data_IF_446537285550
#
_entry.id   IF_446537285550
#
_cell.length_a   1.000
_cell.length_b   1.000
_cell.length_c   1.000
_cell.angle_alpha   90.00
_cell.angle_beta   90.00
_cell.angle_gamma   90.00
#
_symmetry.space_group_name_H-M   'P 1'
#
loop_
_entity.id
_entity.type
_entity.pdbx_description
1 polymer ?
#
# COMPACT_ATOMS: atom_id res chain seq x y z
N UNK A 1 28.45 4.74 -23.59
CA UNK A 1 27.53 5.32 -22.82
C UNK A 1 26.59 6.45 -23.72
N UNK A 2 25.68 5.74 -23.80
CA UNK A 2 24.40 6.46 -24.05
C UNK A 2 23.50 7.34 -23.09
N UNK A 3 23.47 8.35 -24.06
CA UNK A 3 22.44 9.42 -23.00
C UNK A 3 21.63 9.04 -22.38
N UNK A 4 20.65 8.66 -21.80
CA UNK A 4 19.70 8.25 -20.94
C UNK A 4 18.83 9.68 -21.33
N UNK A 5 17.78 10.00 -22.63
CA UNK A 5 16.75 11.02 -22.96
C UNK A 5 15.54 11.17 -21.94
N UNK A 6 15.94 12.16 -21.16
CA UNK A 6 15.19 12.52 -19.81
C UNK A 6 13.53 12.12 -20.14
N UNK A 7 13.47 10.65 -19.46
CA UNK A 7 11.93 10.10 -19.30
C UNK A 7 10.99 11.09 -18.43
N UNK A 8 10.88 12.49 -18.50
CA UNK A 8 10.35 12.65 -17.98
C UNK A 8 9.09 13.20 -18.35
N UNK A 9 8.25 12.19 -17.77
CA UNK A 9 6.51 12.46 -17.75
C UNK A 9 6.82 14.28 -16.99
N UNK A 10 6.05 14.83 -17.54
CA UNK A 10 5.91 16.26 -17.10
C UNK A 10 5.17 16.61 -16.18
N UNK A 11 4.14 15.53 -15.54
CA UNK A 11 2.68 15.13 -14.76
C UNK A 11 3.76 14.97 -13.24
N UNK A 12 3.49 15.90 -12.20
CA UNK A 12 3.72 15.68 -10.81
C UNK A 12 3.22 14.05 -10.54
N UNK A 13 3.77 13.16 -10.03
CA UNK A 13 3.26 11.85 -9.70
C UNK A 13 2.19 12.13 -8.49
N UNK A 14 1.03 11.31 -8.10
CA UNK A 14 -0.11 11.05 -7.45
C UNK A 14 0.64 10.36 -6.06
N UNK A 15 0.25 10.90 -5.13
CA UNK A 15 0.28 10.18 -3.97
C UNK A 15 -0.73 9.98 -3.18
N UNK A 16 -1.18 8.72 -2.98
CA UNK A 16 -2.10 7.68 -3.07
C UNK A 16 -2.02 7.04 -1.42
N UNK A 17 -3.02 8.01 -0.47
CA UNK A 17 -3.18 7.96 0.90
C UNK A 17 -4.15 6.87 1.39
N UNK A 18 -4.02 5.66 2.34
CA UNK A 18 -5.29 5.02 2.67
C UNK A 18 -5.77 5.29 4.00
N UNK A 19 -6.96 5.14 3.54
CA UNK A 19 -8.00 4.83 4.74
C UNK A 19 -9.17 4.11 5.11
N UNK A 20 -8.67 3.60 6.14
CA UNK A 20 -9.33 2.50 7.20
C UNK A 20 -11.33 3.15 7.61
N UNK A 21 -11.35 4.43 7.46
CA UNK A 21 -12.19 4.76 8.43
C UNK A 21 -12.49 6.21 7.94
N UNK A 22 -13.22 7.16 8.86
CA UNK A 22 -13.67 8.66 8.54
C UNK A 22 -11.97 9.04 9.10
N UNK A 23 -11.63 8.85 10.08
CA UNK A 23 -10.56 9.08 11.00
C UNK A 23 -8.76 9.77 9.79
N UNK A 24 -8.73 8.47 9.50
CA UNK A 24 -7.41 8.01 8.78
C UNK A 24 -7.34 8.92 7.49
N UNK A 25 -8.96 9.22 7.25
CA UNK A 25 -8.81 10.00 5.88
C UNK A 25 -9.06 11.34 5.82
N UNK A 26 -9.21 11.75 7.45
CA UNK A 26 -9.08 13.35 7.44
C UNK A 26 -7.48 12.96 7.46
N UNK A 27 -6.78 12.78 8.32
CA UNK A 27 -4.90 11.96 8.48
C UNK A 27 -4.64 12.89 7.15
N UNK A 28 -5.27 11.46 6.03
CA UNK A 28 -4.82 11.45 4.63
C UNK A 28 -4.63 13.16 4.59
N UNK A 29 -5.67 13.32 4.27
CA UNK A 29 -6.03 15.04 3.86
C UNK A 29 -5.38 16.36 4.33
N UNK A 30 -5.29 15.81 5.41
CA UNK A 30 -4.60 17.22 6.31
C UNK A 30 -2.81 16.88 6.32
N UNK A 31 -2.48 15.52 5.98
CA UNK A 31 -1.23 15.44 5.59
C UNK A 31 -0.57 15.56 3.60
N UNK A 32 -1.82 16.10 3.14
CA UNK A 32 -1.83 16.42 1.56
C UNK A 32 -1.61 15.43 0.47
N UNK A 33 -2.31 14.16 0.70
CA UNK A 33 -2.64 13.39 -0.23
C UNK A 33 -3.58 14.13 -1.22
N UNK A 34 -2.85 13.38 -2.62
CA UNK A 34 -3.49 14.16 -4.15
C UNK A 34 -5.02 12.82 -4.39
N UNK A 35 -4.80 11.89 -3.55
CA UNK A 35 -6.11 10.80 -3.35
C UNK A 35 -5.92 9.60 -2.70
N UNK A 36 -7.31 9.32 -2.05
CA UNK A 36 -7.42 8.74 -1.28
C UNK A 36 -8.17 7.41 -1.26
N UNK A 37 -7.73 6.64 -1.25
CA UNK A 37 -8.27 4.99 -1.56
C UNK A 37 -8.82 4.32 0.21
N UNK A 38 -10.10 4.21 0.09
CA UNK A 38 -10.94 3.10 1.00
C UNK A 38 -11.72 2.53 0.34
N UNK A 39 -12.28 1.50 1.36
CA UNK A 39 -13.36 0.59 1.13
C UNK A 39 -14.82 0.63 2.00
N UNK A 40 -15.79 0.42 1.00
CA UNK A 40 -17.00 0.23 2.04
C UNK A 40 -17.13 -1.20 2.80
N UNK A 41 -17.83 -1.78 3.35
CA UNK A 41 -18.26 -2.55 4.37
C UNK A 41 -18.45 -4.23 3.60
N UNK A 42 -18.19 -4.09 1.87
CA UNK A 42 -18.23 -5.66 1.36
C UNK A 42 -17.07 -4.70 -0.09
N UNK A 43 -16.96 -6.49 -0.15
CA UNK A 43 -16.02 -6.53 -1.77
C UNK A 43 -14.58 -5.73 -1.61
N UNK A 44 -13.93 -6.26 -0.58
CA UNK A 44 -12.82 -5.18 -0.31
C UNK A 44 -11.64 -5.90 0.19
N UNK A 45 -10.63 -6.09 -0.03
CA UNK A 45 -9.49 -6.55 0.49
C UNK A 45 -9.71 -6.50 1.68
N UNK A 46 -9.66 -5.39 2.93
CA UNK A 46 -9.70 -5.16 3.90
C UNK A 46 -11.37 -5.05 4.96
N UNK A 47 -11.81 -5.98 5.02
CA UNK A 47 -13.10 -6.14 5.25
C UNK A 47 -13.62 -5.82 6.69
N UNK A 48 -12.28 -5.84 7.59
CA UNK A 48 -12.13 -5.73 8.84
C UNK A 48 -11.86 -4.16 9.80
N UNK A 49 -11.51 -3.22 8.40
CA UNK A 49 -11.22 -1.71 8.70
C UNK A 49 -12.80 -1.30 8.93
N UNK A 50 -12.49 -0.17 9.79
CA UNK A 50 -13.85 0.85 9.95
C UNK A 50 -15.07 0.92 8.73
N UNK A 51 -14.47 0.99 7.87
CA UNK A 51 -15.16 1.30 6.75
C UNK A 51 -15.70 2.38 6.84
N UNK A 52 -16.98 2.90 5.93
CA UNK A 52 -17.70 3.83 5.96
C UNK A 52 -19.47 3.60 5.68
N UNK A 53 -20.10 4.28 6.67
CA UNK A 53 -22.00 4.67 6.25
C UNK A 53 -21.50 5.86 5.17
N UNK A 54 -22.92 5.75 4.26
CA UNK A 54 -22.73 6.14 3.10
C UNK A 54 -22.57 8.09 3.48
N UNK A 55 -23.34 7.95 4.67
CA UNK A 55 -23.33 9.56 4.60
C UNK A 55 -21.90 10.11 5.21
N UNK A 56 -21.60 9.13 5.94
CA UNK A 56 -19.86 9.63 6.28
C UNK A 56 -18.95 9.37 5.06
N UNK A 57 -19.07 8.89 3.71
CA UNK A 57 -18.45 8.40 2.49
C UNK A 57 -18.57 10.07 1.71
N UNK A 58 -20.61 10.14 1.45
CA UNK A 58 -20.15 11.45 0.72
C UNK A 58 -19.70 12.43 1.42
N UNK A 59 -19.78 12.57 3.21
CA UNK A 59 -18.84 13.63 3.41
C UNK A 59 -17.49 13.77 3.44
N UNK A 60 -17.07 12.70 3.35
CA UNK A 60 -15.63 12.80 3.17
C UNK A 60 -15.27 12.62 1.30
N UNK A 61 -16.38 12.39 1.02
CA UNK A 61 -15.68 13.07 -0.73
C UNK A 61 -15.96 14.61 -1.40
N UNK A 62 -17.20 15.03 -0.24
CA UNK A 62 -17.19 16.48 -0.32
C UNK A 62 -15.86 16.98 -0.03
N UNK A 63 -15.20 16.72 1.34
CA UNK A 63 -13.99 17.21 1.78
C UNK A 63 -12.92 17.15 1.20
N UNK A 64 -12.48 15.55 0.88
CA UNK A 64 -11.27 15.58 -0.64
C UNK A 64 -11.45 16.36 -1.56
N UNK A 65 -12.68 16.85 -2.58
CA UNK A 65 -13.30 17.68 -3.29
C UNK A 65 -12.99 18.70 -2.87
N UNK A 66 -12.98 18.98 -2.23
CA UNK A 66 -13.19 20.84 -1.71
C UNK A 66 -11.16 21.18 -1.31
N UNK A 67 -10.46 20.23 -1.30
CA UNK A 67 -9.23 20.08 -0.99
C UNK A 67 -8.70 19.84 -2.11
N UNK A 68 -9.34 19.43 -3.41
CA UNK A 68 -8.92 19.66 -4.75
C UNK A 68 -8.05 17.64 -4.43
N UNK A 69 -8.33 16.99 -3.54
CA UNK A 69 -8.21 15.59 -3.30
C UNK A 69 -9.41 14.78 -4.70
N UNK A 70 -8.83 13.63 -4.78
CA UNK A 70 -9.82 12.65 -4.88
C UNK A 70 -9.88 11.35 -4.55
N UNK A 71 -10.88 10.60 -3.95
CA UNK A 71 -11.24 9.35 -3.58
C UNK A 71 -11.62 8.28 -4.85
N UNK A 72 -10.68 6.93 -4.17
CA UNK A 72 -10.94 5.82 -4.67
C UNK A 72 -11.89 4.69 -3.93
N UNK A 73 -12.41 4.54 -4.52
CA UNK A 73 -13.47 2.83 -3.75
C UNK A 73 -12.42 1.91 -3.80
N UNK A 74 -12.39 0.84 -3.41
CA UNK A 74 -11.55 -0.57 -3.46
C UNK A 74 -13.06 -1.84 -3.06
N UNK A 75 -12.73 -1.78 -4.93
CA UNK A 75 -13.48 -3.45 -4.80
C UNK A 75 -12.82 -4.41 -5.09
N UNK A 76 -12.18 -4.42 -4.63
CA UNK A 76 -10.38 -5.53 -5.04
C UNK A 76 -10.21 -6.97 -4.24
N UNK A 77 -11.52 -7.36 -4.45
CA UNK A 77 -11.29 -9.07 -4.12
C UNK A 77 -12.14 -9.64 -5.43
N UNK A 78 -11.95 -11.49 -5.19
CA UNK A 78 -12.85 -12.37 -6.69
C UNK A 78 -14.18 -11.62 -6.13
N UNK A 79 -14.80 -12.09 -6.98
CA UNK A 79 -16.74 -11.91 -7.11
C UNK A 79 -17.12 -13.00 -7.63
N UNK A 80 -18.15 -13.55 -6.33
CA UNK A 80 -19.02 -14.46 -7.39
C UNK A 80 -19.86 -14.45 -7.91
N UNK A 81 -20.35 -15.17 -8.87
CA UNK A 81 -21.61 -15.36 -10.03
C UNK A 81 -22.61 -13.94 -9.10
N UNK A 82 -23.29 -15.21 -7.61
CA UNK A 82 -24.34 -14.36 -7.02
C UNK A 82 -23.88 -13.07 -6.06
N UNK A 83 -22.83 -13.05 -6.38
CA UNK A 83 -22.68 -11.39 -5.48
C UNK A 83 -22.13 -10.24 -6.54
N UNK A 84 -22.38 -10.98 -8.16
CA UNK A 84 -22.14 -9.69 -9.21
C UNK A 84 -23.17 -8.35 -8.94
N UNK A 85 -24.85 -9.33 -8.77
CA UNK A 85 -25.20 -7.62 -8.87
C UNK A 85 -25.19 -6.66 -7.58
N UNK A 86 -25.02 -7.23 -6.41
CA UNK A 86 -24.63 -6.59 -5.21
C UNK A 86 -23.20 -5.41 -5.37
N UNK A 87 -22.37 -6.10 -6.09
CA UNK A 87 -20.99 -5.57 -6.05
C UNK A 87 -21.46 -4.82 -7.32
N UNK A 88 -21.84 -4.62 -8.50
CA UNK A 88 -22.33 -3.46 -9.54
C UNK A 88 -23.63 -2.51 -8.90
N UNK A 89 -24.39 -2.97 -7.98
CA UNK A 89 -25.01 -1.42 -6.82
C UNK A 89 -23.76 -0.79 -5.88
N UNK A 90 -23.38 -1.64 -5.60
CA UNK A 90 -22.33 -0.58 -4.53
C UNK A 90 -21.56 0.08 -5.18
N UNK A 91 -20.87 -0.49 -6.82
CA UNK A 91 -20.16 0.72 -7.72
C UNK A 91 -20.71 1.93 -8.19
N UNK A 92 -22.17 1.55 -8.02
CA UNK A 92 -23.06 2.88 -8.43
C UNK A 92 -23.53 3.53 -7.77
N UNK A 93 -23.68 3.15 -6.70
CA UNK A 93 -23.75 3.74 -5.32
C UNK A 93 -22.77 4.33 -4.86
N UNK A 94 -21.47 4.32 -4.67
CA UNK A 94 -20.76 4.49 -4.77
C UNK A 94 -19.95 6.10 -5.37
N UNK A 95 -20.26 5.83 -7.00
CA UNK A 95 -20.46 6.70 -7.66
C UNK A 95 -21.00 7.78 -7.54
N UNK A 96 -22.48 7.95 -7.16
CA UNK A 96 -23.55 8.80 -7.14
C UNK A 96 -23.17 9.23 -5.97
N UNK A 97 -22.32 9.14 -4.36
CA UNK A 97 -21.73 9.84 -3.49
C UNK A 97 -20.65 10.19 -3.41
N UNK A 98 -20.25 10.65 -4.88
CA UNK A 98 -18.68 11.30 -5.50
C UNK A 98 -17.79 10.44 -5.13
N UNK A 99 -17.67 9.28 -5.35
CA UNK A 99 -16.13 8.61 -5.77
C UNK A 99 -16.09 8.96 -7.23
N UNK A 100 -14.36 9.10 -7.46
CA UNK A 100 -14.04 9.28 -8.60
C UNK A 100 -13.47 8.11 -9.62
N UNK A 101 -13.41 6.82 -8.74
CA UNK A 101 -12.75 5.84 -9.55
C UNK A 101 -12.74 4.43 -8.58
N UNK A 102 -12.85 3.06 -9.20
CA UNK A 102 -12.89 2.15 -8.80
C UNK A 102 -11.08 1.11 -8.75
N UNK A 103 -11.41 0.92 -7.75
CA UNK A 103 -10.05 -0.07 -7.75
C UNK A 103 -10.22 -1.70 -7.86
N UNK A 104 -10.18 -2.73 -8.93
CA UNK A 104 -11.03 -3.58 -9.45
C UNK A 104 -9.81 -4.74 -9.51
N UNK A 105 -9.85 -6.13 -8.87
CA UNK A 105 -9.24 -7.11 -9.19
C UNK A 105 -9.66 -8.43 -10.35
N UNK A 106 -11.13 -8.50 -9.77
CA UNK A 106 -11.98 -9.72 -11.05
C UNK A 106 -12.63 -8.82 -12.40
N UNK A 107 -12.24 -9.51 -13.19
CA UNK A 107 -12.41 -9.13 -14.44
C UNK A 107 -13.54 -9.31 -15.18
N UNK A 108 -14.26 -9.80 -13.97
CA UNK A 108 -15.76 -10.27 -14.84
C UNK A 108 -16.43 -9.08 -14.13
N UNK A 109 -16.25 -8.78 -13.26
CA UNK A 109 -16.54 -7.58 -12.49
C UNK A 109 -15.93 -5.98 -13.63
N UNK A 110 -15.19 -6.11 -13.78
CA UNK A 110 -14.51 -4.88 -15.00
C UNK A 110 -15.11 -4.66 -15.91
N UNK A 111 -15.05 -6.00 -16.38
CA UNK A 111 -15.95 -5.96 -17.95
C UNK A 111 -17.29 -5.86 -17.65
N UNK A 112 -17.84 -6.03 -16.85
CA UNK A 112 -19.41 -5.42 -16.25
C UNK A 112 -19.35 -4.22 -16.41
N UNK A 113 -18.81 -3.60 -15.79
CA UNK A 113 -18.52 -2.09 -15.16
C UNK A 113 -18.53 -1.43 -16.59
N UNK A 114 -17.52 -1.48 -17.21
CA UNK A 114 -17.34 -0.90 -18.79
C UNK A 114 -18.23 -0.97 -19.53
N UNK A 115 -19.29 -2.58 -19.54
CA UNK A 115 -20.43 -2.60 -20.35
C UNK A 115 -21.52 -1.57 -19.77
N UNK A 116 -21.91 -1.73 -18.68
CA UNK A 116 -23.15 -1.04 -17.54
C UNK A 116 -22.39 0.17 -17.30
N UNK A 117 -22.17 0.91 -16.69
CA UNK A 117 -21.39 2.23 -16.40
C UNK A 117 -19.86 2.91 -17.22
N UNK A 118 -20.00 2.81 -18.32
CA UNK A 118 -18.84 2.76 -19.25
C UNK A 118 -18.33 4.54 -18.94
N UNK A 119 -18.91 5.50 -18.01
CA UNK A 119 -18.30 6.36 -17.58
C UNK A 119 -17.33 6.33 -16.34
N UNK A 120 -17.45 4.98 -15.99
CA UNK A 120 -16.68 5.65 -14.44
C UNK A 120 -15.33 4.83 -15.18
N UNK A 121 -14.24 5.73 -14.15
CA UNK A 121 -12.85 5.43 -13.91
C UNK A 121 -12.29 4.25 -13.34
N UNK A 122 -11.49 3.11 -13.66
CA UNK A 122 -10.94 1.79 -13.51
C UNK A 122 -9.76 1.89 -13.00
N UNK A 123 -9.45 1.61 -11.64
CA UNK A 123 -8.34 0.79 -11.87
C UNK A 123 -8.14 -0.43 -11.68
N UNK A 124 -6.82 -1.38 -12.66
CA UNK A 124 -6.49 -2.39 -12.24
C UNK A 124 -5.86 -2.61 -10.76
N UNK A 125 -6.77 -3.44 -9.74
CA UNK A 125 -5.12 -3.76 -8.57
C UNK A 125 -4.70 -4.71 -8.74
N UNK A 126 -3.20 -4.41 -7.58
CA UNK A 126 -2.15 -5.48 -7.81
C UNK A 126 -2.69 -6.59 -7.67
N UNK A 127 -4.02 -6.88 -6.83
CA UNK A 127 -4.20 -8.16 -6.95
C UNK A 127 -4.54 -9.02 -7.98
N UNK A 128 -4.77 -8.03 -9.50
CA UNK A 128 -4.68 -8.93 -10.56
C UNK A 128 -3.63 -9.47 -10.64
N UNK A 129 -2.00 -9.16 -10.31
CA UNK A 129 -0.95 -9.44 -10.56
C UNK A 129 0.05 -9.18 -11.99
N UNK A 130 -0.61 -7.79 -12.32
CA UNK A 130 -0.08 -7.19 -13.72
C UNK A 130 1.69 -7.09 -13.30
N UNK A 131 2.21 -7.68 -13.94
CA UNK A 131 3.78 -8.03 -13.61
C UNK A 131 4.94 -7.32 -14.59
N UNK A 132 4.37 -7.34 -16.19
CA UNK A 132 4.99 -7.33 -17.18
C UNK A 132 4.38 -6.33 -18.34
N UNK A 133 5.08 -5.58 -19.52
CA UNK A 133 4.40 -4.85 -20.34
C UNK A 133 3.01 -5.29 -20.92
N UNK A 134 3.27 -6.74 -21.27
CA UNK A 134 2.25 -7.33 -22.29
C UNK A 134 0.39 -7.33 -21.16
N UNK A 135 0.79 -7.24 -19.96
CA UNK A 135 0.08 -6.93 -19.10
C UNK A 135 -0.47 -5.86 -18.67
N UNK A 136 0.19 -5.11 -18.55
CA UNK A 136 -0.06 -3.13 -18.94
C UNK A 136 -0.55 -2.89 -20.05
N UNK A 137 -0.33 -3.14 -21.28
CA UNK A 137 -0.77 -3.19 -22.87
C UNK A 137 -2.25 -3.62 -22.45
N UNK A 138 -2.06 -5.34 -22.43
CA UNK A 138 -3.75 -5.69 -22.78
C UNK A 138 -4.53 -4.61 -21.77
N UNK A 139 -4.54 -4.71 -20.14
CA UNK A 139 -5.30 -3.74 -19.39
C UNK A 139 -5.63 -2.24 -20.07
N UNK A 140 -4.91 -2.07 -20.90
CA UNK A 140 -5.17 -0.40 -21.31
C UNK A 140 -6.19 -1.02 -22.67
N UNK A 141 -5.65 -1.68 -23.23
CA UNK A 141 -6.62 -2.08 -24.35
C UNK A 141 -7.82 -2.95 -23.97
N UNK A 142 -8.10 -3.23 -22.58
CA UNK A 142 -9.46 -3.27 -22.01
C UNK A 142 -10.22 -2.25 -21.25
N UNK A 143 -9.20 -0.80 -22.01
CA UNK A 143 -10.11 0.15 -21.11
C UNK A 143 -10.00 0.73 -19.84
N UNK A 144 -8.71 -0.09 -19.35
CA UNK A 144 -8.25 0.65 -17.57
C UNK A 144 -7.53 1.92 -18.07
N UNK A 145 -8.06 2.47 -16.87
CA UNK A 145 -7.26 3.71 -16.45
C UNK A 145 -6.22 4.28 -16.17
N UNK A 146 -5.87 2.78 -14.95
CA UNK A 146 -4.88 2.98 -14.49
C UNK A 146 -4.36 1.48 -13.93
N UNK A 147 -3.33 1.30 -13.62
CA UNK A 147 -2.67 -0.26 -13.06
C UNK A 147 -2.02 -0.20 -12.43
N UNK A 148 -2.53 -1.12 -10.91
CA UNK A 148 -1.63 -0.91 -10.26
C UNK A 148 -0.45 -2.30 -10.12
N UNK A 149 0.52 -2.18 -10.67
CA UNK A 149 1.67 -3.29 -10.65
C UNK A 149 1.76 -3.79 -9.36
N UNK A 150 2.36 -4.86 -9.80
CA UNK A 150 2.33 -6.09 -8.72
C UNK A 150 4.03 -5.39 -7.96
N UNK A 151 4.12 -6.31 -6.73
CA UNK A 151 4.92 -5.62 -5.48
C UNK A 151 6.11 -6.08 -6.09
N UNK A 152 6.36 -7.42 -6.75
CA UNK A 152 7.77 -7.57 -7.30
C UNK A 152 8.55 -7.35 -8.08
N UNK A 153 8.26 -6.23 -8.57
CA UNK A 153 9.70 -5.50 -9.66
C UNK A 153 10.33 -4.47 -9.00
N UNK A 154 11.34 -4.50 -9.92
CA UNK A 154 12.42 -3.54 -9.64
C UNK A 154 12.18 -2.41 -9.99
N UNK A 155 12.84 -1.05 -9.96
CA UNK A 155 12.62 0.47 -10.24
C UNK A 155 12.67 0.04 -12.31
N UNK A 156 13.68 -0.83 -12.56
CA UNK A 156 14.20 -0.91 -13.82
C UNK A 156 12.91 -1.84 -14.69
N UNK A 157 12.63 -2.58 -14.28
CA UNK A 157 11.55 -3.36 -14.87
C UNK A 157 10.30 -2.35 -14.99
N UNK A 158 10.07 -1.32 -14.27
CA UNK A 158 8.70 -0.61 -13.87
C UNK A 158 9.02 0.25 -15.14
N UNK A 159 10.60 0.83 -15.45
CA UNK A 159 10.67 1.77 -16.34
C UNK A 159 10.73 1.10 -17.78
N UNK A 160 10.68 -0.51 -17.79
CA UNK A 160 10.72 -1.04 -19.08
C UNK A 160 9.29 -1.37 -19.51
N UNK A 161 8.08 -1.38 -18.43
CA UNK A 161 6.87 -1.83 -18.59
C UNK A 161 6.41 -0.16 -18.98
N UNK A 162 6.75 1.24 -18.54
CA UNK A 162 6.56 2.19 -18.87
C UNK A 162 6.96 2.83 -20.48
N UNK A 163 8.51 2.42 -20.64
CA UNK A 163 8.65 2.59 -22.29
C UNK A 163 7.74 1.76 -23.31
N UNK A 164 7.43 0.56 -22.62
CA UNK A 164 6.22 -0.27 -23.82
C UNK A 164 5.21 0.00 -23.67
N UNK A 165 4.44 0.91 -22.67
CA UNK A 165 3.01 1.19 -22.17
C UNK A 165 3.00 2.66 -21.49
N UNK A 166 3.34 3.83 -22.72
CA UNK A 166 3.97 5.15 -22.28
C UNK A 166 2.08 5.64 -21.64
N UNK A 167 1.04 5.15 -22.30
CA UNK A 167 -0.63 5.67 -22.32
C UNK A 167 -1.07 4.48 -20.71
N UNK A 168 -0.31 4.20 -19.84
CA UNK A 168 -0.90 3.73 -19.12
C UNK A 168 -0.48 4.33 -17.87
N UNK A 169 -1.32 4.77 -17.23
CA UNK A 169 -0.87 5.35 -15.72
C UNK A 169 -0.69 4.06 -14.53
N UNK A 170 0.65 4.18 -14.47
CA UNK A 170 1.60 2.89 -13.62
C UNK A 170 1.43 3.39 -12.13
N UNK A 171 0.97 2.74 -11.30
CA UNK A 171 0.74 2.90 -9.98
C UNK A 171 1.53 1.63 -9.68
N UNK A 172 2.60 2.45 -8.40
CA UNK A 172 3.37 1.61 -7.51
C UNK A 172 3.03 1.22 -6.17
N UNK A 173 3.08 0.55 -5.07
CA UNK A 173 3.42 0.61 -3.48
C UNK A 173 5.18 1.09 -3.43
N UNK A 174 4.69 2.04 -2.86
CA UNK A 174 6.09 2.71 -2.05
C UNK A 174 5.99 2.86 -0.68
N UNK A 175 5.10 2.26 0.42
CA UNK A 175 4.85 2.53 1.89
C UNK A 175 4.62 1.59 2.16
N UNK A 176 4.59 0.65 3.43
CA UNK A 176 4.02 -0.20 4.08
C UNK A 176 3.91 -1.55 4.35
N UNK A 177 3.14 -2.58 4.24
CA UNK A 177 2.73 -3.73 4.77
C UNK A 177 2.97 -4.62 2.84
N UNK A 178 4.22 -5.26 2.95
CA UNK A 178 4.57 -6.32 1.69
C UNK A 178 4.01 -7.63 1.78
N UNK A 179 3.60 -8.81 0.75
CA UNK A 179 2.99 -9.88 1.10
C UNK A 179 4.49 -11.24 0.67
N UNK A 180 4.16 -11.69 1.98
CA UNK A 180 5.51 -13.48 1.14
C UNK A 180 5.55 -13.36 0.16
N UNK A 181 4.03 -13.98 -0.29
CA UNK A 181 3.86 -14.74 -1.73
C UNK A 181 3.17 -13.15 -3.17
N UNK A 182 3.69 -13.35 -4.04
CA UNK A 182 3.10 -12.67 -5.13
C UNK A 182 1.75 -11.89 -4.91
N UNK A 183 1.72 -10.98 -5.88
CA UNK A 183 0.28 -10.20 -5.90
C UNK A 183 -0.60 -10.94 -6.17
N UNK A 184 -1.34 -11.10 -5.73
CA UNK A 184 -2.96 -11.66 -5.81
C UNK A 184 -2.80 -13.25 -5.91
N UNK A 185 -2.12 -13.68 -5.35
CA UNK A 185 -1.38 -15.35 -5.72
C UNK A 185 -1.56 -16.00 -4.59
N UNK A 186 -1.41 -15.22 -3.37
CA UNK A 186 -1.65 -16.16 -2.08
C UNK A 186 -2.81 -17.12 -1.59
N UNK A 187 -2.04 -18.32 -1.43
CA UNK A 187 -3.44 -19.57 -1.31
C UNK A 187 -3.55 -19.58 0.51
N UNK A 188 -2.21 -18.99 1.29
CA UNK A 188 -1.63 -19.89 2.64
C UNK A 188 -2.47 -19.78 3.64
N UNK A 189 -4.07 -18.46 3.67
CA UNK A 189 -4.92 -18.28 4.65
C UNK A 189 -5.81 -18.84 4.47
N UNK A 190 -6.47 -19.61 2.60
CA UNK A 190 -7.20 -20.49 2.79
C UNK A 190 -6.99 -21.96 3.12
N UNK A 191 -5.44 -22.13 3.06
CA UNK A 191 -5.05 -23.43 3.71
C UNK A 191 -4.78 -23.91 4.92
N UNK A 192 -4.02 -22.71 5.85
CA UNK A 192 -3.66 -22.73 7.25
C UNK A 192 -4.89 -22.73 8.10
N UNK A 193 -5.83 -21.94 7.37
CA UNK A 193 -6.86 -20.73 8.47
C UNK A 193 -8.33 -21.33 8.11
N UNK A 194 -8.95 -22.30 7.89
CA UNK A 194 -10.38 -22.42 7.85
C UNK A 194 -11.38 -21.80 7.16
N UNK A 195 -10.80 -21.93 6.05
CA UNK A 195 -11.22 -21.62 4.72
C UNK A 195 -11.27 -20.43 4.07
N UNK A 196 -10.31 -19.41 5.39
CA UNK A 196 -10.14 -17.80 4.87
C UNK A 196 -9.59 -17.74 3.58
N UNK A 197 -9.92 -16.27 3.01
CA UNK A 197 -9.33 -16.11 1.30
C UNK A 197 -8.55 -14.79 1.60
N UNK A 198 -7.17 -14.47 1.72
CA UNK A 198 -6.65 -13.22 1.03
C UNK A 198 -7.17 -12.50 0.14
N UNK A 199 -7.44 -13.34 -0.66
CA UNK A 199 -8.41 -12.98 -2.32
C UNK A 199 -9.69 -12.62 -2.38
N UNK A 200 -10.36 -12.54 -1.22
CA UNK A 200 -11.76 -12.71 -0.57
C UNK A 200 -11.65 -11.81 0.76
N UNK A 201 -10.85 -10.62 0.78
CA UNK A 201 -10.93 -9.74 2.40
C UNK A 201 -10.49 -10.47 3.75
N UNK A 202 -10.22 -11.70 3.58
CA UNK A 202 -10.03 -12.54 4.57
C UNK A 202 -8.90 -13.01 5.52
N UNK A 203 -7.64 -12.15 4.52
CA UNK A 203 -6.17 -12.53 4.94
C UNK A 203 -6.15 -12.65 6.53
N UNK A 204 -5.74 -14.00 6.82
CA UNK A 204 -5.22 -14.36 8.23
C UNK A 204 -4.01 -13.93 8.95
N UNK A 205 -2.99 -13.16 8.04
CA UNK A 205 -1.82 -12.95 8.29
C UNK A 205 -1.21 -14.31 8.60
N UNK A 206 -1.27 -15.56 7.86
CA UNK A 206 -0.28 -16.41 8.35
C UNK A 206 1.47 -16.19 8.25
N UNK A 207 1.75 -15.83 7.21
CA UNK A 207 3.02 -15.39 7.04
C UNK A 207 3.09 -14.45 8.32
N UNK A 208 2.67 -13.74 9.08
CA UNK A 208 3.43 -12.86 10.31
C UNK A 208 3.95 -14.27 11.24
N UNK A 209 2.93 -15.79 11.79
CA UNK A 209 3.42 -16.32 12.46
C UNK A 209 4.58 -16.91 12.97
N UNK A 210 5.44 -17.77 13.57
CA UNK A 210 6.29 -18.33 13.80
C UNK A 210 6.50 -19.82 13.00
N UNK A 211 7.65 -20.22 12.25
CA UNK A 211 7.26 -21.16 11.82
C UNK A 211 8.56 -21.96 12.35
N UNK A 212 8.65 -23.24 12.58
CA UNK A 212 10.14 -24.35 12.24
C UNK A 212 10.32 -24.95 10.98
N UNK A 213 10.96 -25.08 10.62
CA UNK A 213 11.31 -25.62 9.72
C UNK A 213 11.82 -26.98 10.00
N UNK A 214 11.68 -28.28 9.52
CA UNK A 214 11.63 -29.79 10.19
C UNK A 214 12.52 -30.32 8.77
N UNK A 215 13.13 -31.22 8.87
CA UNK A 215 13.61 -32.57 7.86
C UNK A 215 12.26 -33.40 8.40
N UNK A 216 12.77 -34.10 7.15
CA UNK A 216 11.78 -35.89 6.98
C UNK A 216 11.98 -36.81 8.51
N UNK A 217 12.93 -36.20 9.43
CA UNK A 217 13.32 -36.86 10.85
C UNK A 217 12.40 -36.41 11.66
N UNK A 218 12.12 -35.30 11.78
CA UNK A 218 11.47 -33.95 12.62
C UNK A 218 12.68 -33.67 13.08
N UNK A 219 13.89 -33.11 12.85
CA UNK A 219 14.82 -32.48 13.53
C UNK A 219 14.43 -31.08 12.63
N UNK A 220 14.37 -29.89 13.85
CA UNK A 220 14.47 -28.56 13.21
C UNK A 220 15.70 -28.08 12.50
N UNK A 221 15.48 -27.56 11.68
CA UNK A 221 16.41 -27.00 10.54
C UNK A 221 16.27 -25.26 10.50
N UNK A 222 15.73 -25.15 11.10
CA UNK A 222 15.35 -23.85 11.68
C UNK A 222 16.55 -23.09 12.41
N UNK A 223 17.41 -21.83 11.69
CA UNK A 223 18.30 -21.34 12.85
C UNK A 223 17.85 -20.58 13.79
N UNK A 224 18.67 -21.00 15.57
CA UNK A 224 17.36 -19.93 16.46
C UNK A 224 17.38 -18.52 16.20
N UNK A 225 16.01 -17.86 16.58
CA UNK A 225 15.76 -16.43 17.02
C UNK A 225 15.82 -16.14 14.54
N UNK A 226 15.31 -17.27 14.16
CA UNK A 226 14.90 -17.08 12.82
C UNK A 226 13.48 -18.29 12.21
N UNK A 227 12.71 -17.70 13.39
CA UNK A 227 11.30 -18.74 13.66
C UNK A 227 10.61 -18.20 12.26
N UNK A 228 10.43 -16.90 12.25
CA UNK A 228 9.65 -16.03 11.47
C UNK A 228 9.99 -15.71 10.13
N UNK A 229 10.44 -16.58 9.23
CA UNK A 229 11.18 -16.99 8.09
C UNK A 229 10.33 -16.17 7.03
N UNK A 230 8.66 -16.46 7.33
CA UNK A 230 7.76 -15.82 6.42
C UNK A 230 7.63 -14.63 6.16
N UNK A 231 8.18 -13.64 7.65
CA UNK A 231 7.80 -12.77 7.77
C UNK A 231 8.49 -11.12 6.89
N UNK A 232 8.28 -10.94 5.85
CA UNK A 232 8.83 -9.68 5.57
C UNK A 232 8.80 -8.22 6.40
N UNK A 233 9.56 -7.15 6.27
CA UNK A 233 9.86 -6.67 6.84
C UNK A 233 8.67 -5.35 5.59
N UNK A 234 8.58 -3.96 6.42
CA UNK A 234 7.19 -3.16 5.75
C UNK A 234 8.36 -2.47 5.04
N UNK A 235 7.76 -2.55 3.58
CA UNK A 235 8.34 -1.13 2.50
C UNK A 235 8.59 -0.01 2.93
N UNK A 236 9.57 0.85 2.43
CA UNK A 236 9.64 2.49 2.54
C UNK A 236 10.65 2.41 1.30
N UNK A 237 10.33 3.15 0.66
CA UNK A 237 10.43 3.81 -0.76
C UNK A 237 10.97 5.23 -0.78
N UNK A 238 10.85 6.01 0.45
CA UNK A 238 10.61 7.32 0.31
C UNK A 238 11.67 8.20 0.04
N UNK A 239 13.06 7.15 -0.18
CA UNK A 239 14.39 7.84 -0.28
C UNK A 239 14.15 7.38 -2.04
N UNK A 240 14.00 6.42 -2.74
CA UNK A 240 13.73 6.22 -4.08
C UNK A 240 12.77 7.26 -4.85
N UNK A 241 11.92 7.67 -4.09
CA UNK A 241 10.46 8.38 -4.53
C UNK A 241 10.84 9.85 -6.44
N UNK A 242 12.43 9.88 -6.35
CA UNK A 242 13.11 10.38 -7.50
C UNK A 242 13.24 9.40 -8.86
N UNK A 243 13.48 8.25 -8.26
CA UNK A 243 14.27 6.90 -9.13
C UNK A 243 12.58 6.07 -9.86
N UNK A 244 11.59 6.30 -8.58
CA UNK A 244 9.88 5.87 -9.01
C UNK A 244 9.57 6.36 -10.11
N UNK A 245 9.56 8.06 -9.68
CA UNK A 245 9.15 9.02 -10.87
C UNK A 245 9.66 8.85 -12.43
N UNK A 246 11.25 9.06 -12.01
CA UNK A 246 11.97 8.87 -13.39
C UNK A 246 11.86 7.57 -14.05
N UNK A 247 11.27 6.27 -13.33
CA UNK A 247 10.70 4.98 -13.96
C UNK A 247 9.56 5.33 -14.63
N UNK A 248 8.67 6.55 -14.42
CA UNK A 248 7.21 6.77 -15.12
C UNK A 248 6.06 6.38 -14.14
N UNK A 249 6.31 6.00 -12.98
CA UNK A 249 5.35 6.06 -11.84
C UNK A 249 4.32 7.06 -11.87
N UNK A 250 3.11 7.31 -12.29
CA UNK A 250 2.06 8.03 -12.57
C UNK A 250 1.56 8.14 -10.96
N UNK A 251 1.54 7.44 -9.72
CA UNK A 251 0.90 7.27 -8.36
C UNK A 251 1.82 6.16 -7.90
N UNK A 252 2.04 7.05 -6.58
CA UNK A 252 3.02 6.50 -5.14
C UNK A 252 1.50 5.74 -4.33
N UNK A 253 1.52 4.82 -4.08
CA UNK A 253 0.58 3.96 -3.83
C UNK A 253 1.25 3.67 -1.93
N UNK A 254 0.48 4.28 -0.66
CA UNK A 254 0.92 4.05 0.37
C UNK A 254 -0.24 2.78 1.35
N UNK A 255 0.37 1.81 1.83
CA UNK A 255 -0.49 1.10 2.51
C UNK A 255 -0.57 1.01 3.71
N UNK A 256 -1.80 1.17 4.11
CA UNK A 256 -1.82 1.29 5.67
C UNK A 256 -3.50 1.24 5.91
N UNK A 257 -4.62 0.17 5.55
CA UNK A 257 -5.94 0.87 5.38
C UNK A 257 -6.51 0.19 7.15
N UNK A 258 -5.49 -0.64 7.75
CA UNK A 258 -5.78 -0.87 8.79
C UNK A 258 -5.17 -0.22 10.11
N UNK A 259 -4.66 0.80 9.74
CA UNK A 259 -3.37 1.91 10.65
C UNK A 259 -4.41 2.89 10.81
N UNK A 260 -4.06 3.33 12.10
CA UNK A 260 -4.46 4.90 12.88
C UNK A 260 -3.90 5.82 12.34
N UNK A 261 -4.81 6.84 12.38
CA UNK A 261 -4.84 8.44 11.64
C UNK A 261 -2.98 8.93 11.78
N UNK A 262 -2.75 8.83 13.23
CA UNK A 262 -1.37 8.95 13.15
C UNK A 262 -0.20 8.22 11.84
N UNK A 263 -0.55 7.23 11.87
CA UNK A 263 0.56 6.70 11.22
C UNK A 263 -0.12 6.74 9.84
N UNK A 264 -1.16 7.31 9.10
CA UNK A 264 -1.67 7.71 7.93
C UNK A 264 -0.40 9.17 7.78
N UNK A 265 -1.37 9.85 8.51
CA UNK A 265 -0.29 11.27 8.78
C UNK A 265 1.25 11.66 8.34
N UNK A 266 1.55 10.71 9.22
CA UNK A 266 2.85 10.99 9.20
C UNK A 266 3.63 10.36 7.84
N UNK A 267 2.97 8.60 7.29
CA UNK A 267 3.85 8.79 6.31
C UNK A 267 3.68 9.57 4.75
N UNK A 268 2.21 9.81 4.67
CA UNK A 268 1.49 11.13 4.03
C UNK A 268 2.19 12.13 4.02
N UNK A 269 2.33 12.86 4.74
CA UNK A 269 3.38 13.91 5.22
C UNK A 269 4.82 13.89 4.93
N UNK A 270 5.85 12.93 5.01
CA UNK A 270 6.60 12.39 4.76
C UNK A 270 7.18 12.37 3.25
N UNK A 271 6.56 11.17 2.38
CA UNK A 271 6.10 11.60 0.90
C UNK A 271 5.87 12.35 -0.12
N UNK A 272 4.81 13.32 1.28
CA UNK A 272 4.57 14.74 0.34
C UNK A 272 5.61 15.58 0.00
N UNK A 273 6.67 15.89 1.43
CA UNK A 273 7.61 16.66 1.23
C UNK A 273 8.36 16.08 0.19
N UNK A 274 9.03 14.29 0.17
CA UNK A 274 9.77 13.79 -0.66
C UNK A 274 9.28 13.93 -2.64
N UNK A 275 8.27 14.77 -2.47
CA UNK A 275 8.03 14.86 -4.06
C UNK A 275 8.10 16.26 -4.17
N UNK A 276 7.32 16.85 -3.24
CA UNK A 276 7.60 18.31 -3.22
C UNK A 276 9.16 18.96 -3.63
N UNK A 277 9.93 18.88 -2.70
CA UNK A 277 11.55 18.48 -2.69
C UNK A 277 11.83 18.09 -3.74
N UNK A 278 11.90 17.23 -4.51
CA UNK A 278 12.42 16.73 -5.94
C UNK A 278 11.35 17.37 -7.14
N UNK A 279 10.76 17.87 -6.54
CA UNK A 279 9.93 18.60 -8.03
C UNK A 279 10.46 20.41 -8.02
N UNK A 280 10.50 20.69 -6.87
CA UNK A 280 11.34 22.01 -6.85
C UNK A 280 12.67 22.22 -6.92
N UNK A 281 13.32 20.74 -7.19
CA UNK A 281 14.69 20.78 -7.38
C UNK A 281 15.95 20.76 -6.49
N UNK A 282 15.07 20.86 -4.79
CA UNK A 282 15.76 20.93 -3.59
C UNK A 282 16.63 19.90 -3.37
N UNK A 283 17.94 19.52 -2.90
CA UNK A 283 18.57 18.76 -2.17
C UNK A 283 18.08 18.50 -0.98
N UNK A 284 17.89 17.56 -0.25
CA UNK A 284 17.46 16.89 0.93
C UNK A 284 18.54 16.81 1.67
N UNK A 285 19.11 17.20 2.93
CA UNK A 285 19.78 17.67 3.32
C UNK A 285 20.01 16.28 4.24
N UNK A 286 21.13 15.73 4.66
CA UNK A 286 21.52 14.28 5.78
C UNK A 286 20.67 14.37 6.85
N UNK A 287 20.45 15.45 7.35
CA UNK A 287 20.02 15.37 8.67
C UNK A 287 18.24 15.29 8.74
N UNK A 288 17.75 16.22 7.60
CA UNK A 288 16.30 16.32 7.42
C UNK A 288 16.11 15.27 6.71
N UNK A 289 17.20 14.14 6.18
CA UNK A 289 16.28 13.01 5.25
C UNK A 289 16.71 12.06 6.65
N UNK A 290 17.37 11.80 7.61
CA UNK A 290 17.54 11.19 8.73
C UNK A 290 16.12 11.70 9.79
N UNK A 291 15.66 13.31 9.97
CA UNK A 291 14.32 13.62 10.81
C UNK A 291 13.31 12.41 10.54
N UNK A 292 13.26 12.79 8.42
CA UNK A 292 12.02 11.92 8.21
C UNK A 292 12.30 10.34 8.26
N UNK A 293 13.12 9.59 8.01
CA UNK A 293 13.55 8.07 8.80
C UNK A 293 12.83 7.98 10.04
N UNK A 294 13.79 8.94 10.95
CA UNK A 294 12.77 9.03 12.26
C UNK A 294 11.37 8.70 12.62
N UNK A 295 10.56 9.87 11.79
CA UNK A 295 9.38 10.08 11.78
C UNK A 295 8.73 8.53 11.52
N UNK A 296 9.00 8.29 10.07
CA UNK A 296 8.91 7.07 9.69
C UNK A 296 8.61 5.42 10.55
N UNK A 297 10.24 5.38 11.25
CA UNK A 297 10.40 4.56 12.74
C UNK A 297 9.82 4.78 13.46
N UNK A 298 9.01 5.74 14.17
CA UNK A 298 7.82 6.10 14.89
C UNK A 298 6.95 5.49 15.08
N UNK A 299 6.61 5.32 14.02
CA UNK A 299 5.30 4.26 13.36
C UNK A 299 5.03 3.27 13.16
N UNK A 300 4.26 2.78 13.54
CA UNK A 300 3.93 1.21 13.28
C UNK A 300 5.06 0.76 11.92
N UNK A 301 5.86 -0.18 12.04
CA UNK A 301 7.02 -1.13 11.33
C UNK A 301 7.27 -2.24 12.00
N UNK A 302 7.79 -3.28 10.86
CA UNK A 302 7.94 -4.63 11.23
C UNK A 302 10.07 -4.51 10.61
N UNK A 303 10.93 -3.36 11.06
CA UNK A 303 12.04 -2.44 9.95
C UNK A 303 11.97 -2.23 8.77
N UNK A 304 12.27 -1.81 7.83
CA UNK A 304 12.32 -1.11 6.40
C UNK A 304 13.19 -1.90 5.62
N UNK A 305 12.70 -1.89 4.31
CA UNK A 305 13.27 -2.79 3.25
C UNK A 305 13.02 -1.74 1.71
N UNK A 306 13.38 -1.59 1.47
CA UNK A 306 12.92 -1.50 -0.06
C UNK A 306 12.72 -2.25 -0.95
N UNK A 307 12.65 -3.59 -0.57
CA UNK A 307 12.47 -4.75 -1.09
C UNK A 307 12.50 -4.99 -2.66
N UNK A 308 11.64 -5.72 -3.64
CA UNK A 308 12.00 -5.56 -5.04
C UNK A 308 12.64 -4.63 -5.66
N UNK A 309 12.53 -2.92 -5.26
CA UNK A 309 12.39 -2.12 -6.12
C UNK A 309 13.86 -1.86 -6.54
N UNK A 310 14.84 -2.02 -5.36
CA UNK A 310 16.41 -1.76 -5.40
C UNK A 310 16.87 -3.49 -5.26
N UNK A 311 16.74 -4.29 -5.86
CA UNK A 311 17.07 -5.63 -6.25
C UNK A 311 16.80 -6.28 -4.54
N UNK A 312 16.38 -5.70 -3.36
CA UNK A 312 16.46 -6.26 -2.00
C UNK A 312 15.80 -7.64 -2.59
N UNK A 313 16.53 -8.84 -1.87
CA UNK A 313 15.38 -10.53 -2.10
C UNK A 313 16.07 -11.14 -0.73
N UNK A 314 14.86 -11.96 -0.98
CA UNK A 314 15.92 -13.25 0.42
C UNK A 314 15.57 -12.98 1.68
N UNK A 315 16.70 -13.18 2.45
CA UNK A 315 17.11 -12.92 4.12
C UNK A 315 16.67 -11.47 4.10
N UNK A 316 17.74 -10.40 3.55
CA UNK A 316 17.51 -9.46 3.79
C UNK A 316 15.96 -8.49 3.66
N UNK A 317 14.87 -8.92 3.37
CA UNK A 317 13.39 -8.76 3.48
C UNK A 317 13.13 -9.44 4.41
N UNK A 318 13.69 -10.38 5.43
CA UNK A 318 12.92 -10.61 6.42
C UNK A 318 12.98 -9.92 8.10
N UNK A 319 11.95 -10.02 8.50
CA UNK A 319 11.93 -9.93 9.60
C UNK A 319 11.92 -10.68 10.83
N UNK A 320 12.88 -11.72 11.47
CA UNK A 320 12.93 -12.65 11.89
C UNK A 320 12.54 -12.47 13.40
N UNK A 321 12.95 -11.52 14.18
CA UNK A 321 12.61 -11.50 15.16
C UNK A 321 10.88 -11.60 15.65
N UNK A 322 10.10 -10.56 15.51
CA UNK A 322 9.14 -10.26 15.98
C UNK A 322 8.12 -9.36 14.34
N UNK A 323 6.74 -9.90 14.54
CA UNK A 323 5.64 -9.72 13.28
C UNK A 323 4.94 -8.22 13.99
N UNK A 324 5.18 -7.72 15.10
CA UNK A 324 4.89 -6.79 16.10
C UNK A 324 5.02 -5.69 15.46
N UNK A 325 4.61 -3.92 15.85
CA UNK A 325 5.55 -2.71 15.94
C UNK A 325 6.94 -3.16 16.29
N UNK A 326 7.91 -2.14 15.64
CA UNK A 326 9.55 -1.95 16.04
C UNK A 326 9.10 -1.09 17.24
N UNK A 327 8.44 0.30 16.39
CA UNK A 327 8.91 1.38 17.38
C UNK A 327 10.33 1.82 16.79
N UNK A 328 10.69 2.86 18.00
CA UNK A 328 11.83 3.54 18.50
C UNK A 328 12.39 3.59 19.62
N UNK A 329 13.60 3.19 20.49
CA UNK A 329 14.25 3.17 21.52
C UNK A 329 14.49 4.73 21.81
N UNK A 330 13.30 5.32 22.44
CA UNK A 330 13.73 6.66 22.82
C UNK A 330 14.32 6.75 24.26
N UNK A 331 14.70 5.85 25.35
CA UNK A 331 15.73 5.23 26.25
C UNK A 331 15.41 4.03 26.95
N UNK A 332 16.21 4.13 28.38
CA UNK A 332 16.27 3.44 29.11
C UNK A 332 15.91 3.31 30.71
N UNK A 333 14.99 2.47 31.25
CA UNK A 333 14.26 2.78 32.65
C UNK A 333 15.53 2.43 33.27
N UNK A 334 16.32 3.85 33.75
CA UNK A 334 18.10 3.45 34.25
C UNK A 334 17.30 2.68 35.95
N UNK A 335 16.14 3.30 36.82
CA UNK A 335 15.40 2.77 38.53
C UNK A 335 14.46 3.28 38.24
N UNK A 336 13.58 3.05 38.92
CA UNK A 336 12.13 3.64 39.42
C UNK A 336 12.06 3.89 41.04
N UNK A 337 11.95 4.95 41.35
CA UNK A 337 11.76 5.19 42.88
C UNK A 337 9.81 5.00 43.10
N UNK A 338 10.10 4.28 44.47
CA UNK A 338 8.16 4.73 44.68
C UNK A 338 7.81 6.47 44.70
N UNK A 339 6.87 6.04 43.76
CA UNK A 339 6.15 7.45 44.16
C UNK A 339 5.66 8.57 45.28
N UNK A 340 6.48 9.07 45.83
CA UNK A 340 5.71 10.55 46.56
C UNK A 340 5.62 11.37 45.10
N UNK A 341 4.45 12.13 45.35
CA UNK A 341 3.60 12.42 44.38
C UNK A 341 3.79 13.04 43.22
N UNK A 342 5.22 13.83 42.98
CA UNK A 342 5.50 14.70 41.91
C UNK A 342 6.86 13.86 41.08
N UNK A 343 6.87 14.02 40.02
CA UNK A 343 7.87 13.78 39.11
C UNK A 343 8.74 12.44 38.64
N UNK A 344 8.32 11.81 37.79
CA UNK A 344 8.81 10.71 37.01
C UNK A 344 10.21 10.88 36.24
N UNK A 345 11.07 10.85 36.70
CA UNK A 345 12.40 11.21 36.16
C UNK A 345 12.95 9.87 34.98
N UNK A 346 12.34 10.48 33.26
CA UNK A 346 13.07 9.70 32.27
C UNK A 346 14.25 10.65 31.94
N UNK A 347 15.51 9.66 31.91
CA UNK A 347 16.52 10.52 31.19
C UNK A 347 16.76 9.95 29.90
N UNK A 348 16.56 11.23 28.74
CA UNK A 348 16.60 10.45 27.63
C UNK A 348 17.98 9.68 27.12
#
# INVERSE_FOLDING_TARGET
>A
MTATASRTTNRRPELLAPAGGPEPFAAALAAGADAIYCGMGSFNARRKATNFTDEAFEQACRAAHLAGSRVYVTVNIVIKQSEMGDALQLIHRCSTLGADAFIIQDWGLFFEVKRTMPGIETHISTQANIHDDRGAIWCREQGADRVTLSRELSIDEIAAIHDAAPDVDLEVFSHGAICFCYSGLCLLSSFAMAGRSANRGMCAQPCRLPYELIDENGRTLSPAGRERALCPRDTNTSQLVRRLYDAGAASLKLEGRMKAPDYVYSIVDVYRHQIDDMLAGVAVDKDEDAARQRQLKRCFNRDFTHAYQDGTSGDEMMSYERSNNRGQIVGTVLGSRPANRDVRGLKP
#
